data_IF_856779871278
#
_entry.id   IF_856779871278
#
_cell.length_a   1.000
_cell.length_b   1.000
_cell.length_c   1.000
_cell.angle_alpha   90.00
_cell.angle_beta   90.00
_cell.angle_gamma   90.00
#
_symmetry.space_group_name_H-M   'P 1'
#
loop_
_entity.id
_entity.type
_entity.pdbx_description
1 polymer ?
#
# COMPACT_ATOMS: atom_id res chain seq x y z
N UNK A 1 -49.19 -29.83 22.80
CA UNK A 1 -47.85 -29.66 22.69
C UNK A 1 -47.00 -29.44 21.36
N UNK A 2 -48.16 -29.36 20.13
CA UNK A 2 -47.76 -28.76 19.30
C UNK A 2 -47.60 -27.01 18.77
N UNK A 3 -48.12 -26.25 19.51
CA UNK A 3 -47.96 -24.96 19.68
C UNK A 3 -46.53 -24.31 20.35
N UNK A 4 -46.00 -24.72 21.01
CA UNK A 4 -44.67 -24.98 22.03
C UNK A 4 -43.70 -25.44 21.33
N UNK A 5 -43.81 -26.18 20.11
CA UNK A 5 -42.64 -26.54 18.90
C UNK A 5 -42.65 -25.24 17.80
N UNK A 6 -43.86 -24.87 17.70
CA UNK A 6 -44.22 -23.52 16.57
C UNK A 6 -43.19 -21.95 17.04
N UNK A 7 -43.20 -22.08 18.42
CA UNK A 7 -42.12 -20.97 19.29
C UNK A 7 -41.02 -21.45 19.44
N UNK A 8 -40.58 -22.25 19.81
CA UNK A 8 -39.28 -23.24 19.25
C UNK A 8 -38.56 -23.14 18.19
N UNK A 9 -39.39 -23.51 16.94
CA UNK A 9 -38.38 -22.81 15.70
C UNK A 9 -38.54 -21.15 15.22
N UNK A 10 -39.84 -20.33 15.46
CA UNK A 10 -39.22 -18.92 15.74
C UNK A 10 -38.59 -18.15 16.09
N UNK A 11 -38.28 -18.76 17.60
CA UNK A 11 -37.24 -18.24 18.43
C UNK A 11 -35.81 -19.19 17.97
N UNK A 12 -35.85 -19.92 17.28
CA UNK A 12 -34.18 -20.14 16.51
C UNK A 12 -34.17 -19.24 15.61
N UNK A 13 -35.39 -19.02 14.84
CA UNK A 13 -35.05 -18.62 13.39
C UNK A 13 -34.34 -17.39 13.80
N UNK A 14 -34.92 -16.74 15.21
CA UNK A 14 -34.44 -15.06 14.93
C UNK A 14 -33.37 -15.04 15.65
N UNK A 15 -33.04 -15.98 16.17
CA UNK A 15 -31.37 -15.79 16.95
C UNK A 15 -29.90 -15.72 15.69
N UNK A 16 -30.71 -16.97 14.19
CA UNK A 16 -29.77 -16.51 13.12
C UNK A 16 -29.68 -15.34 12.35
N UNK A 17 -30.58 -14.43 12.54
CA UNK A 17 -30.36 -12.68 12.01
C UNK A 17 -29.49 -12.72 12.01
N UNK A 18 -28.84 -12.30 13.32
CA UNK A 18 -28.39 -11.42 13.77
C UNK A 18 -26.03 -11.50 14.01
N UNK A 19 -25.82 -11.98 13.11
CA UNK A 19 -24.77 -12.81 12.85
C UNK A 19 -23.97 -11.89 11.73
N UNK A 20 -24.31 -11.54 10.82
CA UNK A 20 -24.09 -11.07 9.38
C UNK A 20 -23.50 -9.54 9.58
N UNK A 21 -23.61 -8.69 10.43
CA UNK A 21 -22.73 -7.34 10.16
C UNK A 21 -21.81 -7.38 10.84
N UNK A 22 -20.66 -8.27 10.17
CA UNK A 22 -19.15 -7.82 9.72
C UNK A 22 -18.82 -6.51 8.82
N UNK A 23 -19.59 -5.17 9.22
CA UNK A 23 -18.72 -4.13 8.03
C UNK A 23 -17.33 -3.83 8.48
N UNK A 24 -16.54 -4.43 7.56
CA UNK A 24 -14.84 -4.48 7.51
C UNK A 24 -14.63 -2.83 7.32
N UNK A 25 -14.19 -2.70 8.62
CA UNK A 25 -14.12 -1.12 8.68
C UNK A 25 -12.60 -1.55 7.77
N UNK A 26 -12.75 -1.03 6.67
CA UNK A 26 -11.46 -0.72 5.68
C UNK A 26 -10.98 0.34 6.34
N UNK A 27 -9.98 0.38 7.14
CA UNK A 27 -9.09 1.51 7.01
C UNK A 27 -8.38 1.67 6.21
N UNK A 28 -9.00 2.88 5.20
CA UNK A 28 -8.30 3.29 4.64
C UNK A 28 -6.52 3.40 3.97
N UNK A 29 -6.00 2.55 3.41
CA UNK A 29 -4.64 2.64 4.02
C UNK A 29 -3.82 3.77 3.42
N UNK A 30 -3.39 4.47 4.84
CA UNK A 30 -2.96 5.94 4.52
C UNK A 30 -1.84 5.90 3.49
N UNK A 31 -2.34 6.52 2.51
CA UNK A 31 -0.87 6.88 1.02
C UNK A 31 0.41 7.65 1.68
N UNK A 32 0.13 8.40 2.98
CA UNK A 32 1.28 8.83 3.95
C UNK A 32 2.57 7.43 5.02
N UNK A 33 3.51 7.57 4.26
CA UNK A 33 4.47 6.79 5.51
C UNK A 33 5.03 8.01 6.89
N UNK A 34 5.34 6.58 7.96
CA UNK A 34 5.52 7.57 9.10
C UNK A 34 7.15 7.46 8.52
N UNK A 35 7.84 6.79 7.84
CA UNK A 35 9.16 6.66 8.19
C UNK A 35 10.14 7.08 7.36
N UNK A 36 9.35 8.39 6.31
CA UNK A 36 9.91 8.72 5.46
C UNK A 36 9.17 9.73 4.09
N UNK A 37 9.43 9.66 3.02
CA UNK A 37 9.27 10.27 1.96
C UNK A 37 9.92 10.04 0.87
N UNK A 38 9.03 10.35 -0.49
CA UNK A 38 9.70 9.73 -2.35
C UNK A 38 9.32 11.48 -2.59
N UNK A 39 10.22 11.12 -3.77
CA UNK A 39 10.59 12.36 -4.98
C UNK A 39 9.90 11.20 -6.03
N UNK A 40 9.57 11.61 -7.13
CA UNK A 40 9.39 11.31 -8.45
C UNK A 40 9.94 12.36 -9.21
N UNK A 41 11.03 12.12 -10.18
CA UNK A 41 11.46 13.45 -11.12
C UNK A 41 11.12 12.62 -12.66
N UNK A 42 10.05 13.13 -13.15
CA UNK A 42 10.18 12.69 -14.61
C UNK A 42 9.69 13.96 -15.46
N UNK A 43 9.59 13.66 -16.96
CA UNK A 43 9.65 14.31 -18.06
C UNK A 43 8.61 14.73 -18.83
N UNK A 44 7.74 15.48 -18.40
CA UNK A 44 6.69 15.21 -19.73
C UNK A 44 6.82 15.20 -20.99
N UNK A 45 7.86 15.56 -21.88
CA UNK A 45 8.06 14.75 -23.02
C UNK A 45 8.78 13.65 -23.34
N UNK A 46 9.08 13.09 -21.83
CA UNK A 46 9.82 11.64 -22.03
C UNK A 46 9.20 10.70 -20.86
N UNK A 47 7.29 10.70 -20.88
CA UNK A 47 6.74 10.36 -19.34
C UNK A 47 6.89 8.56 -19.00
N UNK A 48 7.67 8.36 -19.93
CA UNK A 48 8.07 5.97 -19.82
C UNK A 48 9.67 6.50 -19.14
N UNK A 49 10.13 7.44 -18.58
CA UNK A 49 11.38 7.52 -17.82
C UNK A 49 11.36 8.65 -16.51
N UNK A 50 11.46 7.74 -15.72
CA UNK A 50 11.11 7.91 -13.85
C UNK A 50 12.04 8.19 -13.06
N UNK A 51 13.02 8.61 -12.52
CA UNK A 51 13.49 8.58 -11.55
C UNK A 51 12.69 8.85 -9.95
N UNK A 52 13.19 7.48 -9.60
CA UNK A 52 12.32 7.69 -7.56
C UNK A 52 13.45 7.63 -6.67
N UNK A 53 13.19 8.90 -5.93
CA UNK A 53 14.31 9.10 -4.84
C UNK A 53 13.49 8.52 -3.59
N UNK A 54 14.11 7.93 -2.70
CA UNK A 54 13.32 7.80 -1.29
C UNK A 54 14.21 8.45 -0.49
N UNK A 55 13.42 9.16 0.70
CA UNK A 55 14.06 10.09 1.62
C UNK A 55 13.96 9.36 3.13
N UNK A 56 14.91 9.35 3.77
CA UNK A 56 14.36 9.60 5.49
C UNK A 56 13.24 10.95 6.31
N UNK A 57 13.15 10.72 6.98
CA UNK A 57 12.19 12.04 8.03
C UNK A 57 13.53 13.28 7.99
N UNK A 58 14.60 12.58 8.23
CA UNK A 58 15.66 13.57 8.57
C UNK A 58 16.76 14.01 7.04
N UNK A 59 15.40 13.64 6.00
CA UNK A 59 16.14 13.91 4.48
C UNK A 59 17.17 12.68 4.39
N UNK A 60 17.32 12.45 4.86
CA UNK A 60 18.80 11.08 3.96
C UNK A 60 18.19 10.79 2.66
N UNK A 61 19.51 10.52 1.60
CA UNK A 61 18.67 9.59 0.89
C UNK A 61 18.87 8.30 0.76
N UNK A 62 17.99 7.67 0.82
CA UNK A 62 18.06 5.77 1.16
C UNK A 62 18.34 5.30 0.26
N UNK A 63 17.31 5.32 -0.85
CA UNK A 63 17.14 4.84 -2.27
C UNK A 63 17.04 5.35 -3.45
N UNK A 64 17.50 5.27 -4.74
CA UNK A 64 17.55 5.66 -5.99
C UNK A 64 17.13 4.35 -6.83
N UNK A 65 15.71 4.52 -7.39
CA UNK A 65 15.61 3.88 -8.48
C UNK A 65 15.18 4.69 -9.85
N UNK A 66 15.75 4.18 -11.24
CA UNK A 66 15.48 4.73 -12.77
C UNK A 66 14.69 3.53 -13.16
N UNK A 67 13.20 4.01 -13.22
CA UNK A 67 12.80 3.15 -13.92
C UNK A 67 12.13 4.02 -15.83
N UNK A 68 12.85 2.91 -17.01
CA UNK A 68 12.33 3.18 -17.91
C UNK A 68 11.31 2.30 -18.70
N UNK A 69 10.56 2.64 -19.85
CA UNK A 69 9.10 2.13 -19.93
C UNK A 69 7.70 2.03 -19.38
N UNK A 70 7.99 2.46 -18.32
CA UNK A 70 6.82 2.70 -17.03
C UNK A 70 6.13 4.57 -16.98
N UNK A 71 5.13 4.43 -17.39
CA UNK A 71 4.57 6.10 -17.31
C UNK A 71 3.85 5.59 -15.43
N UNK A 72 4.13 6.34 -14.54
CA UNK A 72 4.04 6.59 -13.15
C UNK A 72 2.25 7.48 -13.37
N UNK A 73 1.75 6.61 -12.99
CA UNK A 73 0.47 7.21 -12.86
C UNK A 73 0.22 7.69 -10.80
N UNK A 74 0.64 8.85 -10.52
CA UNK A 74 0.86 9.06 -9.51
C UNK A 74 -0.36 9.62 -8.23
N UNK A 75 -1.36 9.88 -9.43
CA UNK A 75 -2.77 9.79 -9.33
C UNK A 75 -3.87 8.82 -8.69
N UNK A 76 -3.12 7.68 -8.70
CA UNK A 76 -3.81 6.41 -8.52
C UNK A 76 -3.46 6.23 -7.12
N UNK A 77 -3.93 5.51 -6.21
CA UNK A 77 -4.19 5.66 -4.98
C UNK A 77 -3.24 4.04 -4.91
N UNK A 78 -3.17 3.16 -5.98
CA UNK A 78 -2.75 1.82 -5.71
C UNK A 78 -0.97 2.30 -6.19
N UNK A 79 -0.89 3.18 -6.59
CA UNK A 79 0.86 3.31 -7.35
C UNK A 79 1.26 4.48 -5.73
N UNK A 80 0.44 5.06 -5.42
CA UNK A 80 1.01 5.66 -4.00
C UNK A 80 1.33 4.40 -2.64
N UNK A 81 0.51 3.54 -3.11
CA UNK A 81 0.67 2.56 -2.00
C UNK A 81 1.63 1.69 -1.67
N UNK A 82 2.06 1.61 -3.72
CA UNK A 82 3.10 0.79 -4.08
C UNK A 82 4.78 1.31 -3.79
N UNK A 83 4.26 2.64 -3.99
CA UNK A 83 5.22 3.70 -3.30
C UNK A 83 5.69 3.98 -2.50
N UNK A 84 5.09 3.55 -1.17
CA UNK A 84 5.12 3.90 -0.12
C UNK A 84 5.66 1.98 0.34
N UNK A 85 5.17 1.21 0.34
CA UNK A 85 5.25 -0.44 0.80
C UNK A 85 6.99 -0.10 0.20
N UNK A 86 7.64 0.34 -1.07
CA UNK A 86 8.61 -0.08 -1.77
C UNK A 86 9.41 0.88 -0.72
N UNK A 87 8.99 2.69 -0.12
CA UNK A 87 10.14 3.40 0.80
C UNK A 87 9.78 2.51 2.09
N UNK A 88 9.03 1.86 2.72
CA UNK A 88 9.38 1.30 3.82
C UNK A 88 10.31 0.02 3.98
N UNK A 89 10.45 -0.41 2.76
CA UNK A 89 11.12 -2.01 2.79
C UNK A 89 12.50 -1.16 2.82
N UNK A 90 12.69 -0.52 1.64
CA UNK A 90 13.55 0.46 1.02
C UNK A 90 14.82 1.04 2.72
N UNK A 91 14.11 1.72 3.55
CA UNK A 91 14.34 2.29 4.79
C UNK A 91 14.97 1.10 5.69
N UNK A 92 14.11 0.22 5.96
CA UNK A 92 14.67 -1.16 6.47
C UNK A 92 15.65 -1.69 6.23
N UNK A 93 15.86 -1.63 4.74
CA UNK A 93 16.80 -2.23 4.19
C UNK A 93 18.74 -1.28 4.58
N UNK A 94 18.06 0.09 4.18
CA UNK A 94 18.83 1.33 4.54
C UNK A 94 19.77 1.12 5.82
N UNK A 95 18.64 0.96 6.99
CA UNK A 95 19.57 0.62 8.45
C UNK A 95 19.92 -0.12 8.83
N UNK A 96 19.90 -1.34 7.94
CA UNK A 96 21.10 -2.32 8.25
C UNK A 96 22.76 -2.14 8.15
N UNK A 97 22.81 -1.29 7.06
CA UNK A 97 23.94 -1.13 6.37
C UNK A 97 24.44 0.57 6.32
N UNK A 98 23.38 1.10 6.77
CA UNK A 98 23.74 3.15 6.77
C UNK A 98 24.27 3.81 5.49
N UNK A 99 24.03 2.50 4.03
CA UNK A 99 24.54 3.11 2.85
C UNK A 99 23.64 3.44 2.05
N UNK A 100 23.29 3.90 1.28
CA UNK A 100 22.46 4.40 0.12
C UNK A 100 22.18 3.44 -0.90
N UNK A 101 21.07 2.30 -1.43
CA UNK A 101 21.29 1.45 -2.22
C UNK A 101 20.83 1.78 -3.61
N UNK A 102 20.85 1.32 -4.48
CA UNK A 102 20.49 1.75 -6.07
C UNK A 102 19.85 0.54 -6.79
N UNK A 103 18.88 0.84 -7.45
CA UNK A 103 18.46 -0.03 -8.66
C UNK A 103 18.39 -1.47 -7.91
N UNK A 104 17.64 -1.75 -6.77
CA UNK A 104 17.38 -3.00 -6.36
C UNK A 104 15.96 -3.75 -6.71
N UNK A 105 15.22 -2.63 -7.17
CA UNK A 105 14.28 -2.95 -8.37
C UNK A 105 12.77 -3.32 -7.19
N UNK A 106 12.93 -2.38 -5.55
CA UNK A 106 12.00 -2.18 -5.00
C UNK A 106 10.81 -1.89 -5.51
N UNK A 107 10.81 -1.08 -6.62
CA UNK A 107 9.80 -0.26 -7.05
C UNK A 107 9.35 -1.00 -8.19
N UNK A 108 9.88 -1.53 -9.37
CA UNK A 108 9.99 -1.91 -10.53
C UNK A 108 9.28 -3.09 -10.42
N UNK A 109 9.04 -3.94 -8.96
CA UNK A 109 9.17 -5.41 -8.97
C UNK A 109 7.12 -5.01 -9.05
N UNK A 110 6.83 -3.69 -8.34
CA UNK A 110 5.89 -3.69 -8.29
C UNK A 110 5.11 -2.80 -9.00
N UNK A 111 5.53 -1.98 -10.13
CA UNK A 111 4.80 -1.13 -10.74
C UNK A 111 5.14 -1.69 -12.26
N UNK A 112 5.72 -3.22 -12.95
CA UNK A 112 5.21 -3.35 -14.23
C UNK A 112 3.89 -4.46 -14.22
N UNK A 113 3.07 -3.42 -14.84
CA UNK A 113 2.25 -4.21 -15.11
C UNK A 113 1.90 -3.52 -16.83
#
# INVERSE_FOLDING_TARGET
MKAQLKTWIALSLFIFLVTTASAQQKRAASAVSSVGYWVVEGNVATPLNNIIRFYTIENELVYTETLNGVKLKLRKLKVRIELKEALEASVIAWQKNKAPQENKSYVSIRLKN
#
